data_IF_488021791881
#
_entry.id   IF_488021791881
#
_cell.length_a   1.000
_cell.length_b   1.000
_cell.length_c   1.000
_cell.angle_alpha   90.00
_cell.angle_beta   90.00
_cell.angle_gamma   90.00
#
_symmetry.space_group_name_H-M   'P 1'
#
loop_
_entity.id
_entity.type
_entity.pdbx_description
1 polymer ?
#
# COMPACT_ATOMS: atom_id res chain seq x y z
N UNK A 1 5.23 -40.36 -12.66
CA UNK A 1 5.85 -39.13 -13.08
C UNK A 1 4.19 -37.81 -13.18
N UNK A 2 4.42 -37.67 -11.74
CA UNK A 2 3.78 -36.23 -11.64
C UNK A 2 4.56 -35.30 -11.66
N UNK A 3 4.53 -34.40 -12.75
CA UNK A 3 4.97 -33.05 -13.65
C UNK A 3 4.44 -32.25 -12.19
N UNK A 4 5.48 -31.86 -10.89
CA UNK A 4 5.55 -31.03 -10.28
C UNK A 4 5.25 -29.40 -10.73
N UNK A 5 3.28 -28.68 -10.25
CA UNK A 5 3.12 -27.58 -10.82
C UNK A 5 4.71 -26.31 -10.27
N UNK A 6 5.01 -25.90 -10.95
CA UNK A 6 5.89 -24.52 -11.44
C UNK A 6 5.68 -24.01 -9.58
N UNK A 7 5.86 -24.42 -8.81
CA UNK A 7 5.99 -23.70 -7.50
C UNK A 7 6.58 -22.25 -7.59
N UNK A 8 6.13 -21.62 -7.89
CA UNK A 8 6.81 -20.35 -7.64
C UNK A 8 7.58 -19.12 -6.31
N UNK A 9 8.59 -19.39 -6.40
CA UNK A 9 8.83 -18.87 -4.90
C UNK A 9 7.95 -17.52 -4.17
N UNK A 10 7.82 -17.85 -2.74
CA UNK A 10 6.93 -16.71 -2.63
C UNK A 10 8.18 -15.63 -1.63
N UNK A 11 7.73 -14.89 -1.29
CA UNK A 11 8.59 -13.98 -0.50
C UNK A 11 9.30 -14.17 0.54
N UNK A 12 8.58 -15.35 1.38
CA UNK A 12 9.38 -16.02 2.46
C UNK A 12 10.21 -16.81 1.62
N UNK A 13 10.51 -17.95 0.63
CA UNK A 13 11.30 -18.75 0.22
C UNK A 13 12.36 -17.62 -0.25
N UNK A 14 12.29 -16.22 -0.99
CA UNK A 14 13.39 -15.49 -1.60
C UNK A 14 13.95 -15.20 -0.35
N UNK A 15 13.31 -14.58 0.95
CA UNK A 15 14.29 -14.32 1.95
C UNK A 15 15.20 -15.24 2.32
N UNK A 16 14.58 -16.71 2.80
CA UNK A 16 15.18 -17.96 3.41
C UNK A 16 16.08 -18.20 2.02
N UNK A 17 16.21 -17.91 0.95
CA UNK A 17 17.24 -18.92 0.22
C UNK A 17 18.03 -17.40 0.11
N UNK A 18 18.21 -16.09 -0.07
CA UNK A 18 19.31 -15.01 0.57
C UNK A 18 20.01 -14.77 1.85
N UNK A 19 19.42 -16.18 3.07
CA UNK A 19 19.93 -16.05 4.16
C UNK A 19 20.61 -17.24 3.84
N UNK A 20 20.44 -18.25 3.47
CA UNK A 20 21.25 -19.18 3.37
C UNK A 20 22.80 -19.15 1.92
N UNK A 21 22.15 -18.47 1.08
CA UNK A 21 22.92 -18.26 -0.54
C UNK A 21 23.74 -17.00 -0.03
N UNK A 22 23.66 -16.39 0.71
CA UNK A 22 23.81 -14.88 0.12
C UNK A 22 25.05 -14.61 0.35
N UNK A 23 25.48 -13.60 -0.24
CA UNK A 23 26.79 -12.60 -0.45
C UNK A 23 26.72 -10.87 0.09
N UNK A 24 25.57 -11.17 1.00
CA UNK A 24 25.28 -9.76 1.77
C UNK A 24 26.08 -8.69 2.47
N UNK A 25 27.21 -8.13 2.52
CA UNK A 25 27.71 -7.05 3.33
C UNK A 25 27.27 -7.68 4.95
N UNK A 26 25.91 -7.87 4.96
CA UNK A 26 25.17 -8.02 6.52
C UNK A 26 25.08 -9.04 6.37
N UNK A 27 25.06 -10.16 7.25
CA UNK A 27 24.33 -11.15 7.59
C UNK A 27 22.69 -11.38 7.99
N UNK A 28 21.35 -11.94 7.11
CA UNK A 28 20.22 -11.70 7.00
C UNK A 28 19.77 -12.63 8.23
N UNK A 29 19.89 -11.93 9.49
CA UNK A 29 18.97 -12.94 10.26
C UNK A 29 17.72 -12.94 10.30
N UNK A 30 17.37 -14.75 10.77
CA UNK A 30 15.68 -15.05 10.91
C UNK A 30 15.16 -14.12 11.68
N UNK A 31 15.18 -12.73 12.32
CA UNK A 31 14.60 -11.83 13.48
C UNK A 31 14.92 -11.04 12.09
N UNK A 32 15.71 -10.82 11.38
CA UNK A 32 15.12 -9.88 10.59
C UNK A 32 13.87 -10.24 9.34
N UNK A 33 14.16 -11.11 9.02
CA UNK A 33 13.38 -12.53 7.96
C UNK A 33 11.69 -11.83 8.93
N UNK A 34 11.69 -12.73 9.88
CA UNK A 34 10.32 -12.20 11.09
C UNK A 34 10.14 -10.78 10.90
N UNK A 35 10.76 -9.65 11.27
CA UNK A 35 10.03 -8.41 10.98
C UNK A 35 9.73 -7.89 9.42
N UNK A 36 10.62 -8.44 8.22
CA UNK A 36 9.82 -7.96 7.42
C UNK A 36 8.36 -8.69 6.98
N UNK A 37 8.65 -10.02 7.31
CA UNK A 37 6.99 -10.51 7.17
C UNK A 37 5.93 -10.05 8.07
N UNK A 38 6.49 -9.37 9.15
CA UNK A 38 5.43 -9.37 10.13
C UNK A 38 5.05 -7.47 9.48
N UNK A 39 5.73 -7.12 8.72
CA UNK A 39 5.95 -5.60 8.47
C UNK A 39 4.95 -5.46 7.56
N UNK A 40 4.85 -6.26 6.17
CA UNK A 40 4.10 -6.57 5.12
C UNK A 40 2.72 -6.72 5.34
N UNK A 41 2.58 -7.57 6.52
CA UNK A 41 1.02 -8.18 6.66
C UNK A 41 0.90 -6.89 7.65
N UNK A 42 1.28 -5.89 8.24
CA UNK A 42 0.47 -5.16 9.51
C UNK A 42 0.52 -3.87 8.10
N UNK A 43 1.81 -3.57 7.61
CA UNK A 43 1.03 -2.40 6.84
C UNK A 43 0.67 -2.32 5.37
N UNK A 44 0.07 -3.67 5.01
CA UNK A 44 -0.33 -4.50 3.78
C UNK A 44 -1.75 -4.38 3.87
N UNK A 45 -2.14 -4.99 5.30
CA UNK A 45 -3.75 -5.28 5.37
C UNK A 45 -4.53 -4.22 6.34
N UNK A 46 -3.83 -3.31 7.45
CA UNK A 46 -4.76 -2.50 7.74
C UNK A 46 -4.73 -1.25 7.15
N UNK A 47 -3.49 -0.47 6.26
CA UNK A 47 -4.23 0.25 5.60
C UNK A 47 -5.18 0.08 4.31
N UNK A 48 -4.94 -1.17 3.47
CA UNK A 48 -6.34 -1.57 2.62
C UNK A 48 -7.10 -1.61 2.69
N UNK A 49 -7.57 -2.22 4.08
CA UNK A 49 -8.68 -2.62 3.92
C UNK A 49 -9.45 -1.11 4.14
N UNK A 50 -8.89 -0.33 5.08
CA UNK A 50 -9.41 0.77 6.13
C UNK A 50 -9.52 2.01 4.95
N UNK A 51 -9.09 1.47 3.43
CA UNK A 51 -9.21 2.40 2.25
C UNK A 51 -10.68 2.18 1.76
N UNK A 52 -11.08 0.62 1.49
CA UNK A 52 -11.53 0.04 0.64
C UNK A 52 -12.89 0.35 1.90
N UNK A 53 -13.38 0.20 3.10
CA UNK A 53 -14.00 0.28 3.95
C UNK A 53 -14.77 1.62 3.94
N UNK A 54 -13.77 3.13 3.99
CA UNK A 54 -14.16 4.28 3.82
C UNK A 54 -14.33 4.70 2.22
N UNK A 55 -14.12 3.87 0.94
CA UNK A 55 -15.13 3.93 -0.09
C UNK A 55 -15.81 3.97 -0.42
N UNK A 56 -16.35 2.18 0.16
CA UNK A 56 -17.65 1.82 0.11
C UNK A 56 -18.92 2.89 0.71
N UNK A 57 -18.23 3.07 2.28
CA UNK A 57 -18.75 4.38 2.66
C UNK A 57 -19.24 5.27 1.98
N UNK A 58 -18.11 6.23 1.72
CA UNK A 58 -18.69 7.37 0.54
C UNK A 58 -19.35 6.78 -0.48
N UNK A 59 -19.29 5.74 -0.90
CA UNK A 59 -20.05 5.39 -1.96
C UNK A 59 -21.40 4.95 -1.74
N UNK A 60 -21.87 4.27 -0.62
CA UNK A 60 -23.01 4.29 -0.74
C UNK A 60 -23.30 5.58 0.11
N UNK A 61 -23.06 6.31 0.50
CA UNK A 61 -23.82 8.06 0.95
C UNK A 61 -24.34 8.56 -0.33
N UNK A 62 -23.55 8.00 -1.05
CA UNK A 62 -23.80 8.60 -2.92
C UNK A 62 -23.93 7.51 -3.42
N UNK A 63 -25.34 7.50 -3.94
CA UNK A 63 -25.84 6.94 -4.69
C UNK A 63 -25.23 6.68 -6.17
N UNK A 64 -25.21 8.29 -6.42
CA UNK A 64 -24.99 8.26 -7.82
C UNK A 64 -23.56 8.05 -8.63
N UNK A 65 -22.68 8.38 -7.22
CA UNK A 65 -21.16 7.81 -7.13
C UNK A 65 -21.13 6.25 -7.64
N UNK A 66 -22.08 5.46 -6.62
CA UNK A 66 -21.65 4.15 -7.13
C UNK A 66 -22.19 3.60 -8.70
N UNK A 67 -23.59 4.26 -8.54
CA UNK A 67 -23.84 3.86 -10.55
C UNK A 67 -23.04 4.04 -11.33
N UNK A 68 -22.12 4.93 -11.03
CA UNK A 68 -21.29 5.54 -11.99
C UNK A 68 -19.94 4.66 -11.87
N UNK A 69 -19.56 4.17 -10.78
CA UNK A 69 -18.45 3.09 -10.70
C UNK A 69 -18.72 1.78 -11.71
N UNK A 70 -19.82 1.32 -10.70
CA UNK A 70 -20.24 0.13 -11.53
C UNK A 70 -20.56 0.28 -12.90
N UNK A 71 -21.03 1.24 -13.27
CA UNK A 71 -21.02 1.01 -14.84
C UNK A 71 -20.05 1.27 -15.42
N UNK A 72 -18.78 2.00 -14.92
CA UNK A 72 -17.69 1.83 -15.52
C UNK A 72 -17.31 0.27 -15.23
N UNK A 73 -17.25 -0.16 -14.10
CA UNK A 73 -16.52 -1.48 -13.97
C UNK A 73 -17.70 -2.40 -15.17
N UNK A 74 -18.70 -3.01 -15.54
CA UNK A 74 -19.25 -3.14 -16.17
C UNK A 74 -18.84 -2.89 -17.44
N UNK A 75 -18.56 -1.62 -18.13
CA UNK A 75 -18.62 -1.13 -19.44
C UNK A 75 -17.37 -2.01 -19.98
N UNK A 76 -16.02 -1.84 -19.15
CA UNK A 76 -14.95 -2.64 -19.54
C UNK A 76 -14.83 -4.23 -19.16
N UNK A 77 -15.38 -4.61 -18.21
CA UNK A 77 -15.45 -6.21 -17.97
C UNK A 77 -16.49 -7.09 -19.21
N UNK A 78 -17.64 -6.64 -19.05
CA UNK A 78 -18.62 -6.84 -19.42
C UNK A 78 -18.34 -7.89 -20.84
N UNK A 79 -17.06 -7.81 -21.79
CA UNK A 79 -17.11 -8.40 -22.46
C UNK A 79 -15.97 -9.96 -22.49
N UNK A 80 -15.35 -10.06 -21.02
CA UNK A 80 -14.56 -11.08 -20.65
C UNK A 80 -15.52 -11.36 -19.55
N UNK A 81 -16.33 -11.50 -18.83
CA UNK A 81 -16.80 -11.87 -17.97
C UNK A 81 -15.65 -12.14 -16.61
N UNK A 82 -14.43 -11.99 -16.62
CA UNK A 82 -13.63 -12.08 -16.06
C UNK A 82 -12.92 -11.10 -15.68
N UNK A 83 -12.48 -10.39 -14.48
CA UNK A 83 -11.93 -9.12 -14.19
C UNK A 83 -10.18 -9.41 -14.25
N UNK A 84 -9.28 -8.79 -15.20
CA UNK A 84 -8.06 -8.94 -15.20
C UNK A 84 -7.48 -7.95 -14.51
N UNK A 85 -6.00 -7.97 -14.33
CA UNK A 85 -5.33 -6.37 -13.98
C UNK A 85 -4.77 -5.83 -15.79
N UNK A 86 -5.07 -6.38 -16.15
CA UNK A 86 -4.31 -5.76 -17.59
C UNK A 86 -5.25 -4.76 -18.19
N UNK A 87 -6.48 -4.47 -17.61
CA UNK A 87 -7.08 -3.60 -18.05
C UNK A 87 -7.76 -2.64 -17.13
N UNK A 88 -7.12 -3.27 -15.60
CA UNK A 88 -7.31 -1.99 -14.90
C UNK A 88 -6.92 -0.52 -14.71
N UNK A 89 -6.29 -0.24 -15.84
CA UNK A 89 -6.18 1.34 -16.79
C UNK A 89 -7.00 2.35 -16.85
N UNK A 90 -7.78 1.30 -17.37
CA UNK A 90 -9.29 1.71 -17.91
C UNK A 90 -10.36 2.31 -17.18
N UNK A 91 -10.39 1.79 -15.84
CA UNK A 91 -10.84 2.17 -14.85
C UNK A 91 -11.02 3.67 -14.52
N UNK A 92 -10.85 4.66 -15.00
CA UNK A 92 -10.55 5.72 -15.02
C UNK A 92 -11.41 6.69 -13.66
N UNK A 93 -12.91 5.94 -13.55
CA UNK A 93 -13.20 6.99 -12.43
C UNK A 93 -13.17 6.20 -11.31
N UNK A 94 -12.95 5.01 -10.97
CA UNK A 94 -12.73 4.27 -9.81
C UNK A 94 -11.55 4.62 -9.31
N UNK A 95 -10.16 4.73 -9.97
CA UNK A 95 -9.16 5.57 -9.61
C UNK A 95 -9.32 6.88 -9.21
N UNK A 96 -10.51 7.66 -9.83
CA UNK A 96 -10.69 8.86 -9.33
C UNK A 96 -11.29 8.74 -7.74
N UNK A 97 -12.17 7.97 -7.50
CA UNK A 97 -13.14 7.49 -6.43
C UNK A 97 -12.06 7.02 -5.04
N UNK A 98 -10.96 6.49 -5.87
CA UNK A 98 -9.78 5.59 -4.67
C UNK A 98 -8.77 7.09 -4.64
N UNK A 99 -8.80 7.76 -5.32
CA UNK A 99 -7.93 9.63 -4.52
C UNK A 99 -8.56 10.11 -3.80
N UNK A 100 -9.88 10.47 -4.08
CA UNK A 100 -10.61 11.15 -3.01
C UNK A 100 -10.76 11.10 -1.96
N UNK A 101 -11.05 9.10 -1.88
CA UNK A 101 -11.28 8.62 -0.83
C UNK A 101 -10.02 8.61 0.08
N UNK A 102 -8.61 8.57 -0.17
CA UNK A 102 -7.78 9.18 0.16
C UNK A 102 -7.15 10.78 0.83
N UNK A 103 -7.73 10.79 0.06
CA UNK A 103 -7.80 12.52 -0.09
C UNK A 103 -8.62 13.06 1.60
N UNK A 104 -9.83 12.12 1.58
CA UNK A 104 -10.67 12.73 2.59
C UNK A 104 -10.21 11.81 4.03
N UNK A 105 -9.99 11.04 3.91
CA UNK A 105 -9.82 9.57 4.98
C UNK A 105 -8.40 8.98 4.68
N UNK A 106 -7.15 9.21 5.03
CA UNK A 106 -6.13 8.83 5.01
C UNK A 106 -5.73 7.73 5.96
N UNK A 107 -5.54 6.31 5.45
CA UNK A 107 -5.25 5.71 6.60
C UNK A 107 -4.46 5.73 8.04
N UNK A 108 -3.08 6.62 7.26
CA UNK A 108 -2.45 7.01 8.26
C UNK A 108 -2.32 8.87 8.52
N UNK A 109 -3.58 9.58 8.81
CA UNK A 109 -3.17 10.81 8.82
C UNK A 109 -2.20 11.62 9.88
N UNK A 110 -1.15 10.97 10.76
CA UNK A 110 -0.22 11.90 11.18
C UNK A 110 1.13 11.62 10.78
N UNK A 111 1.10 10.37 9.41
CA UNK A 111 2.29 9.53 8.82
C UNK A 111 3.43 9.03 9.87
N UNK A 112 3.97 8.33 9.19
CA UNK A 112 5.05 7.65 10.05
C UNK A 112 6.67 8.73 10.75
N UNK A 113 6.73 8.43 11.80
CA UNK A 113 7.42 9.36 12.65
C UNK A 113 9.05 9.93 11.76
N UNK A 114 9.27 10.88 11.67
CA UNK A 114 10.88 10.83 10.90
C UNK A 114 11.72 11.27 12.06
N UNK A 115 13.13 11.57 11.71
CA UNK A 115 13.93 11.58 13.15
C UNK A 115 14.93 12.06 11.92
N UNK A 116 15.32 13.23 12.19
CA UNK A 116 16.70 14.15 11.45
C UNK A 116 17.99 13.69 12.46
N UNK A 117 18.86 13.29 11.18
CA UNK A 117 19.87 12.69 11.32
C UNK A 117 21.08 14.19 11.50
N UNK A 118 20.84 14.96 11.03
CA UNK A 118 21.46 16.49 11.11
C UNK A 118 20.93 17.68 11.53
N UNK A 119 21.51 18.57 11.86
CA UNK A 119 21.04 19.90 12.14
C UNK A 119 20.42 20.11 10.73
N UNK A 120 18.92 21.09 10.58
CA UNK A 120 18.76 21.10 9.62
C UNK A 120 17.95 22.90 9.37
N UNK A 121 17.57 23.23 8.06
CA UNK A 121 16.79 24.63 8.55
C UNK A 121 15.06 24.24 7.47
N UNK A 122 14.24 24.32 8.37
CA UNK A 122 13.09 24.49 7.44
C UNK A 122 12.68 25.65 7.09
N UNK A 123 11.66 26.42 6.49
CA UNK A 123 10.94 27.59 6.44
C UNK A 123 11.85 28.59 7.47
N UNK A 124 12.96 28.64 7.52
CA UNK A 124 13.62 29.92 8.39
C UNK A 124 13.74 29.19 9.81
N UNK A 125 13.50 28.33 10.12
CA UNK A 125 13.85 27.10 11.53
C UNK A 125 14.58 26.14 11.49
N UNK A 126 15.06 26.34 12.28
CA UNK A 126 16.33 25.41 13.11
C UNK A 126 15.82 24.36 13.91
N UNK A 127 15.95 23.17 13.01
CA UNK A 127 15.70 21.74 13.07
C UNK A 127 16.95 21.35 14.16
N UNK A 128 17.03 20.44 15.23
CA UNK A 128 18.23 20.19 15.64
C UNK A 128 18.03 18.69 15.34
N UNK A 129 19.12 18.25 15.35
CA UNK A 129 19.40 16.33 15.08
C UNK A 129 18.64 15.78 16.29
N UNK A 130 17.92 14.60 15.70
CA UNK A 130 17.39 13.93 17.05
C UNK A 130 15.94 14.16 16.82
N UNK A 131 15.61 15.08 16.54
CA UNK A 131 14.40 15.99 16.60
C UNK A 131 12.98 14.96 15.84
N UNK A 132 12.03 14.43 16.40
CA UNK A 132 11.27 13.65 15.89
C UNK A 132 10.07 15.27 14.72
N UNK A 133 9.67 14.28 13.84
CA UNK A 133 9.30 15.47 12.87
C UNK A 133 7.75 14.28 12.33
N UNK A 134 6.25 15.17 12.91
CA UNK A 134 5.36 14.63 12.13
C UNK A 134 4.54 15.06 11.38
N UNK A 135 4.34 14.41 10.08
CA UNK A 135 3.20 15.34 9.38
C UNK A 135 1.95 14.86 9.23
N UNK A 136 0.90 16.29 9.20
CA UNK A 136 0.12 15.88 9.54
C UNK A 136 -0.78 15.77 8.06
N UNK A 137 -0.91 14.86 7.06
CA UNK A 137 -1.64 14.33 6.15
C UNK A 137 -2.97 14.89 5.85
N UNK A 138 -3.10 14.63 7.22
CA UNK A 138 -5.24 15.37 7.36
C UNK A 138 -5.71 16.49 6.74
N UNK A 139 -4.56 17.53 7.05
CA UNK A 139 -4.28 19.04 7.15
C UNK A 139 -3.73 19.14 6.03
N UNK A 140 -3.07 18.90 4.43
CA UNK A 140 -2.83 19.15 3.60
C UNK A 140 -3.87 18.42 2.51
#
# INVERSE_FOLDING_TARGET
MENSDDETDDLLDVLLNLQDHGGLEFPLTTDNIKAIILDMLMAGTETSSTTVEWAMSEMMKNPKILEKAQAEVRQVYDRTGDVNESDLHELKYLKLVIKETLRLHPPVPMLLQRENTERCEINGYEIPAKTKVIVNAWAI
#
